data_IF_203433439764
#
_entry.id   IF_203433439764
#
_cell.length_a   1.000
_cell.length_b   1.000
_cell.length_c   1.000
_cell.angle_alpha   90.00
_cell.angle_beta   90.00
_cell.angle_gamma   90.00
#
_symmetry.space_group_name_H-M   'P 1'
#
loop_
_entity.id
_entity.type
_entity.pdbx_description
1 polymer ?
#
# COMPACT_ATOMS: atom_id res chain seq x y z
N UNK A 1 0.81 2.65 30.45
CA UNK A 1 -0.35 2.37 30.09
C UNK A 1 -0.70 3.90 29.27
N UNK A 2 -0.24 4.16 28.08
CA UNK A 2 -0.94 5.51 27.62
C UNK A 2 -2.48 5.10 26.75
N UNK A 3 -3.14 6.13 26.79
CA UNK A 3 -4.38 6.45 26.15
C UNK A 3 -3.86 6.78 24.42
N UNK A 4 -4.55 6.24 23.16
CA UNK A 4 -3.70 6.46 21.98
C UNK A 4 -4.92 6.40 21.18
N UNK A 5 -5.31 7.42 20.85
CA UNK A 5 -5.61 7.66 19.53
C UNK A 5 -5.54 7.68 17.83
N UNK A 6 -5.82 6.51 17.08
CA UNK A 6 -5.91 5.94 16.01
C UNK A 6 -6.86 6.09 15.22
N UNK A 7 -6.32 7.79 14.43
CA UNK A 7 -7.55 7.95 13.02
C UNK A 7 -7.38 7.47 12.13
N UNK A 8 -8.53 6.87 11.41
CA UNK A 8 -8.23 6.08 10.39
C UNK A 8 -8.16 4.55 10.17
N UNK A 9 -9.45 3.59 10.30
CA UNK A 9 -9.71 2.19 10.18
C UNK A 9 -8.94 1.49 8.56
N UNK A 10 -8.59 1.64 8.49
CA UNK A 10 -7.49 1.45 7.49
C UNK A 10 -6.45 0.27 7.54
N UNK A 11 -6.27 -0.45 6.80
CA UNK A 11 -5.11 -1.64 6.99
C UNK A 11 -3.79 -1.20 8.41
N UNK A 12 -3.01 0.09 7.77
CA UNK A 12 -2.58 0.85 8.65
C UNK A 12 -3.10 1.22 10.38
N UNK A 13 -4.38 1.48 10.15
CA UNK A 13 -4.85 2.04 11.27
C UNK A 13 -5.13 0.92 12.04
N UNK A 14 -5.94 -0.27 11.38
CA UNK A 14 -6.09 -1.41 12.60
C UNK A 14 -4.93 -2.27 13.14
N UNK A 15 -4.00 -2.00 11.98
CA UNK A 15 -2.70 -3.14 12.33
C UNK A 15 -2.25 -2.07 13.49
N UNK A 16 -1.69 -0.69 13.64
CA UNK A 16 -1.26 0.13 14.92
C UNK A 16 -2.03 -0.24 16.17
N UNK A 17 -3.26 -0.37 16.05
CA UNK A 17 -4.44 -0.42 16.94
C UNK A 17 -4.25 -1.70 17.85
N UNK A 18 -4.21 -2.70 17.19
CA UNK A 18 -3.88 -3.98 17.80
C UNK A 18 -2.70 -4.12 18.28
N UNK A 19 -1.19 -3.40 17.37
CA UNK A 19 0.06 -3.78 18.18
C UNK A 19 -0.35 -2.86 19.16
N UNK A 20 -0.62 -1.75 19.51
CA UNK A 20 -0.69 -0.71 21.03
C UNK A 20 -1.25 -1.55 21.98
N UNK A 21 -2.38 -2.07 21.38
CA UNK A 21 -3.70 -3.14 22.58
C UNK A 21 -3.04 -4.11 22.91
N UNK A 22 -2.03 -4.70 22.49
CA UNK A 22 -1.23 -5.60 22.84
C UNK A 22 0.23 -5.31 23.26
N UNK A 23 0.51 -4.36 23.47
CA UNK A 23 1.48 -3.59 24.00
C UNK A 23 1.03 -2.70 25.70
N UNK A 24 -0.56 -3.07 25.96
CA UNK A 24 -0.85 -2.94 26.66
C UNK A 24 -1.35 -1.75 27.08
N UNK A 25 -1.40 -0.31 25.84
CA UNK A 25 -1.97 0.79 25.34
C UNK A 25 -3.79 0.51 25.44
N UNK A 26 -4.23 1.70 26.27
CA UNK A 26 -6.14 2.01 25.95
C UNK A 26 -5.68 2.33 24.72
N UNK A 27 -6.60 2.28 23.82
CA UNK A 27 -6.52 2.20 22.42
C UNK A 27 -8.08 2.40 21.63
N UNK A 28 -8.53 3.82 21.32
CA UNK A 28 -9.40 4.32 20.91
C UNK A 28 -8.86 4.11 18.87
N UNK A 29 -9.57 3.62 17.99
CA UNK A 29 -10.13 3.46 16.52
C UNK A 29 -11.10 4.08 16.34
N UNK A 30 -10.86 5.08 15.66
CA UNK A 30 -11.49 5.85 14.59
C UNK A 30 -12.04 6.18 13.36
N UNK A 31 -13.18 6.05 12.79
CA UNK A 31 -12.90 6.17 11.03
C UNK A 31 -14.82 6.56 11.08
N UNK A 32 -14.58 7.86 9.88
CA UNK A 32 -15.44 8.17 9.79
C UNK A 32 -16.78 7.52 8.69
N UNK A 33 -16.75 5.84 8.55
CA UNK A 33 -17.03 5.49 7.80
C UNK A 33 -17.37 3.83 7.71
N UNK A 34 -15.63 3.63 8.45
CA UNK A 34 -15.77 2.54 9.26
C UNK A 34 -14.54 1.30 8.52
N UNK A 35 -14.43 0.34 9.41
CA UNK A 35 -13.50 -0.22 9.13
C UNK A 35 -13.26 -1.18 7.52
N UNK A 36 -12.02 -0.74 6.81
CA UNK A 36 -11.95 -0.81 5.53
C UNK A 36 -12.77 -0.14 4.53
N UNK A 37 -13.43 0.75 5.03
CA UNK A 37 -14.51 1.53 3.45
C UNK A 37 -13.70 2.25 2.24
N UNK A 38 -12.48 2.39 2.83
CA UNK A 38 -11.71 3.42 1.64
C UNK A 38 -10.78 2.46 1.14
N UNK A 39 -9.60 3.16 1.10
CA UNK A 39 -8.66 2.38 -0.17
C UNK A 39 -8.26 1.02 0.25
N UNK A 40 -8.15 0.39 1.37
CA UNK A 40 -7.78 -1.08 1.74
C UNK A 40 -8.75 -2.01 1.57
N UNK A 41 -10.07 -1.30 0.85
CA UNK A 41 -11.27 -2.53 1.02
C UNK A 41 -10.92 -3.23 -0.71
N UNK A 42 -11.04 -2.54 -1.30
CA UNK A 42 -10.80 -2.69 -3.47
C UNK A 42 -9.35 -2.78 -3.86
N UNK A 43 -8.74 -3.19 -3.00
CA UNK A 43 -7.01 -3.57 -3.71
C UNK A 43 -6.83 -4.98 -3.78
N UNK A 44 -6.01 -5.48 -4.73
CA UNK A 44 -5.60 -6.43 -4.94
C UNK A 44 -5.07 -7.83 -4.15
N UNK A 45 -4.88 -7.18 -2.90
CA UNK A 45 -4.47 -7.86 -1.57
C UNK A 45 -3.25 -8.67 -1.80
N UNK A 46 -2.15 -7.73 -2.55
CA UNK A 46 -0.91 -8.50 -2.70
C UNK A 46 -0.18 -8.29 -1.40
N UNK A 47 0.54 -8.97 -0.99
CA UNK A 47 1.97 -8.84 0.33
C UNK A 47 3.08 -9.24 -0.30
N UNK A 48 3.44 -7.68 -0.79
CA UNK A 48 4.95 -7.68 -2.14
C UNK A 48 6.06 -7.90 -1.60
N UNK A 49 6.40 -8.54 -1.11
CA UNK A 49 8.28 -8.79 -0.49
C UNK A 49 8.88 -7.69 -1.58
N UNK A 50 9.19 -7.88 -3.10
CA UNK A 50 9.43 -7.53 -3.82
C UNK A 50 9.71 -6.22 -4.23
N UNK A 51 8.09 -5.22 -3.78
CA UNK A 51 7.84 -4.15 -4.67
C UNK A 51 8.86 -3.05 -3.94
N UNK A 52 10.23 -3.23 -3.95
CA UNK A 52 11.06 -2.21 -4.05
C UNK A 52 11.64 -1.29 -5.24
N UNK A 53 10.81 -1.94 -6.01
CA UNK A 53 11.14 -0.57 -6.96
C UNK A 53 10.51 0.29 -7.49
N UNK A 54 10.87 1.93 -7.41
CA UNK A 54 9.93 2.76 -7.68
C UNK A 54 9.38 2.89 -9.05
N UNK A 55 8.34 3.53 -9.15
CA UNK A 55 7.91 4.00 -10.81
C UNK A 55 8.83 4.93 -11.62
N UNK A 56 9.14 5.54 -10.33
CA UNK A 56 10.60 6.45 -11.47
C UNK A 56 11.72 6.15 -11.92
N UNK A 57 11.79 4.86 -12.75
CA UNK A 57 12.98 4.63 -13.19
C UNK A 57 13.72 5.49 -14.28
N UNK A 58 15.33 5.01 -14.29
CA UNK A 58 15.80 5.81 -15.16
C UNK A 58 15.56 5.72 -16.22
N UNK A 59 14.99 6.34 -17.51
CA UNK A 59 14.43 6.33 -18.64
C UNK A 59 13.09 6.30 -19.25
N UNK A 60 12.68 6.83 -18.01
CA UNK A 60 11.14 6.93 -17.50
C UNK A 60 10.52 8.28 -18.05
N UNK A 61 11.14 9.09 -18.12
CA UNK A 61 10.78 10.72 -18.92
C UNK A 61 10.87 10.13 -20.67
N UNK A 62 11.93 9.31 -21.37
CA UNK A 62 11.98 8.82 -23.04
C UNK A 62 10.93 8.00 -23.23
N UNK A 63 9.94 7.66 -21.92
CA UNK A 63 8.96 6.92 -22.35
C UNK A 63 7.59 7.57 -22.11
N UNK A 64 7.27 8.75 -21.33
CA UNK A 64 6.51 9.42 -21.30
C UNK A 64 5.62 9.86 -22.87
N UNK A 65 6.02 10.42 -24.03
CA UNK A 65 5.29 10.25 -25.16
C UNK A 65 4.53 9.21 -25.38
N UNK A 66 5.58 7.78 -25.41
CA UNK A 66 5.03 6.41 -25.73
C UNK A 66 3.70 6.42 -24.87
N UNK A 67 4.27 6.73 -23.72
CA UNK A 67 2.44 6.18 -22.90
C UNK A 67 1.40 7.35 -22.71
N UNK A 68 1.82 8.66 -23.40
CA UNK A 68 0.76 9.32 -23.37
C UNK A 68 -0.20 9.08 -25.23
N UNK A 69 0.71 8.99 -26.24
CA UNK A 69 0.02 8.68 -27.56
C UNK A 69 -0.25 7.34 -28.22
N UNK A 70 -0.20 6.21 -26.78
CA UNK A 70 -0.34 5.23 -27.80
C UNK A 70 -2.10 4.96 -27.64
N UNK A 71 -2.87 3.93 -28.75
CA UNK A 71 -4.18 4.15 -28.49
C UNK A 71 -4.80 3.01 -27.02
N UNK A 72 -4.12 2.73 -26.66
CA UNK A 72 -4.43 2.00 -25.34
C UNK A 72 -3.19 2.48 -24.27
N UNK A 73 -3.02 3.57 -24.23
CA UNK A 73 -2.51 4.50 -23.21
C UNK A 73 -2.64 4.24 -22.12
N UNK A 74 -1.72 3.42 -21.00
CA UNK A 74 -1.97 3.70 -19.58
C UNK A 74 -1.68 4.88 -18.70
N UNK A 75 -1.37 6.01 -19.53
CA UNK A 75 -1.69 6.94 -18.85
C UNK A 75 -2.70 8.21 -19.53
N UNK A 76 -3.47 8.79 -18.75
CA UNK A 76 -4.53 9.60 -19.08
C UNK A 76 -4.31 10.95 -18.15
N UNK A 77 -4.22 12.01 -19.79
CA UNK A 77 -3.45 13.44 -18.95
C UNK A 77 -4.79 14.21 -19.04
N UNK A 78 -5.23 14.36 -18.27
CA UNK A 78 -6.39 16.10 -17.88
C UNK A 78 -5.42 17.44 -18.03
N UNK A 79 -5.81 17.55 -19.25
CA UNK A 79 -4.84 19.20 -19.50
C UNK A 79 -5.23 20.17 -18.68
N UNK A 80 -6.38 20.05 -18.25
CA UNK A 80 -6.92 21.60 -17.62
C UNK A 80 -6.20 21.23 -16.23
N UNK A 81 -5.65 19.89 -15.72
CA UNK A 81 -5.62 20.04 -14.74
C UNK A 81 -4.08 19.75 -14.20
N UNK A 82 -3.11 19.50 -15.62
CA UNK A 82 -1.77 19.46 -15.62
C UNK A 82 -1.06 21.03 -15.05
N UNK A 83 -1.70 22.15 -14.93
CA UNK A 83 -0.93 23.06 -14.22
C UNK A 83 -0.67 23.32 -12.67
N UNK A 84 -1.60 22.53 -12.33
CA UNK A 84 -1.78 22.24 -11.06
C UNK A 84 -0.99 20.88 -10.00
N UNK A 85 -1.03 19.62 -11.29
CA UNK A 85 -0.04 18.76 -10.54
C UNK A 85 1.16 18.96 -11.09
N UNK A 86 1.96 20.10 -12.03
CA UNK A 86 2.93 19.85 -12.70
C UNK A 86 4.29 20.24 -11.75
N UNK A 87 3.81 21.04 -10.60
CA UNK A 87 5.06 21.07 -9.25
C UNK A 87 5.23 19.70 -8.70
N UNK A 88 4.23 18.61 -8.45
CA UNK A 88 4.52 17.42 -8.19
C UNK A 88 5.19 16.68 -9.15
N UNK A 89 4.94 16.45 -10.10
CA UNK A 89 5.71 16.10 -11.35
C UNK A 89 7.33 16.12 -11.51
N UNK A 90 7.31 17.83 -11.78
CA UNK A 90 9.21 17.89 -11.77
C UNK A 90 9.49 17.03 -10.68
N UNK A 91 9.20 17.78 -9.15
CA UNK A 91 9.61 16.72 -7.89
C UNK A 91 9.53 15.02 -8.32
N UNK A 92 8.22 14.38 -8.67
CA UNK A 92 8.72 13.29 -8.99
C UNK A 92 9.56 12.84 -10.20
N UNK A 93 9.57 13.21 -11.30
CA UNK A 93 10.39 12.82 -12.13
C UNK A 93 11.86 13.45 -11.88
N UNK A 94 12.10 14.04 -11.31
CA UNK A 94 13.89 14.29 -10.88
C UNK A 94 14.23 13.26 -9.97
N UNK A 95 13.18 11.96 -8.77
CA UNK A 95 13.69 11.03 -8.77
C UNK A 95 13.87 9.79 -9.92
N UNK A 96 13.66 9.69 -11.21
CA UNK A 96 14.62 8.89 -11.97
C UNK A 96 15.20 8.89 -12.36
N UNK A 97 16.09 8.60 -11.48
CA UNK A 97 17.90 8.02 -11.47
C UNK A 97 18.04 7.45 -11.07
N UNK A 98 19.37 6.28 -11.55
CA UNK A 98 19.47 4.96 -10.59
C UNK A 98 20.09 5.11 -9.24
N UNK A 99 20.76 6.58 -8.74
CA UNK A 99 20.69 6.85 -7.29
C UNK A 99 20.09 6.10 -6.37
N UNK A 100 19.02 7.39 -6.99
CA UNK A 100 17.49 7.40 -5.88
C UNK A 100 16.69 6.23 -5.59
N UNK A 101 17.18 5.56 -7.14
CA UNK A 101 16.26 3.87 -6.99
C UNK A 101 17.07 3.31 -6.26
N UNK A 102 18.44 3.05 -5.88
CA UNK A 102 18.75 2.10 -5.40
C UNK A 102 18.97 2.62 -3.66
N UNK A 103 18.76 3.98 -3.64
CA UNK A 103 18.69 4.09 -2.16
C UNK A 103 17.15 3.84 -1.69
N UNK A 104 16.02 3.94 -2.64
CA UNK A 104 14.81 3.67 -2.56
C UNK A 104 14.57 2.40 -2.00
N UNK A 105 15.28 1.26 -3.00
CA UNK A 105 15.23 -0.13 -3.02
C UNK A 105 15.61 -0.51 -1.86
N UNK A 106 16.83 -0.24 -1.13
CA UNK A 106 17.60 -0.11 0.01
C UNK A 106 16.61 -0.16 1.55
N UNK A 107 15.80 1.35 1.32
CA UNK A 107 15.16 1.67 2.37
C UNK A 107 13.63 0.41 2.54
N UNK A 108 13.17 0.41 1.38
CA UNK A 108 11.79 -0.20 1.04
C UNK A 108 12.52 -1.94 1.10
N UNK A 109 13.53 -2.46 0.84
CA UNK A 109 13.45 -3.83 1.59
C UNK A 109 13.58 -3.99 2.67
N UNK A 110 13.81 -3.14 3.49
CA UNK A 110 14.19 -3.64 5.03
C UNK A 110 12.44 -3.39 5.50
N UNK A 111 12.08 -2.59 4.98
CA UNK A 111 9.75 -2.39 5.51
C UNK A 111 9.37 -3.64 4.47
N UNK A 112 9.81 -4.55 3.58
CA UNK A 112 9.01 -5.21 2.84
C UNK A 112 9.45 -6.80 3.24
N UNK A 113 10.50 -7.13 3.13
CA UNK A 113 11.48 -8.33 3.15
C UNK A 113 10.47 -9.13 4.17
N UNK A 114 9.94 -9.08 4.70
CA UNK A 114 8.67 -10.02 6.08
C UNK A 114 7.50 -9.63 5.82
N UNK A 115 6.93 -8.83 4.92
CA UNK A 115 5.42 -8.59 4.97
C UNK A 115 4.77 -9.91 5.37
N UNK A 116 5.16 -10.66 4.79
CA UNK A 116 4.19 -11.92 4.81
C UNK A 116 4.04 -12.30 5.99
N UNK A 117 5.11 -12.20 6.59
CA UNK A 117 5.36 -12.46 8.42
C UNK A 117 4.87 -12.00 9.11
N UNK A 118 4.95 -10.67 9.06
CA UNK A 118 4.13 -9.29 9.86
C UNK A 118 2.61 -9.42 9.68
N UNK A 119 1.94 -9.43 8.53
CA UNK A 119 0.62 -9.83 8.72
C UNK A 119 0.34 -11.26 8.97
N UNK A 120 1.36 -12.49 9.15
CA UNK A 120 0.79 -13.74 10.05
C UNK A 120 0.54 -13.47 11.51
N UNK A 121 1.55 -12.63 11.55
CA UNK A 121 2.05 -12.10 13.62
C UNK A 121 0.68 -11.34 13.69
N UNK A 122 0.15 -10.54 13.04
CA UNK A 122 -0.70 -9.94 12.73
C UNK A 122 -2.07 -10.26 13.19
N UNK A 123 -2.32 -11.37 12.46
CA UNK A 123 -3.86 -12.16 12.29
C UNK A 123 -4.03 -13.06 13.20
N UNK A 124 -2.65 -13.45 14.14
CA UNK A 124 -2.56 -14.60 14.88
C UNK A 124 -3.46 -14.53 16.01
N UNK A 125 -4.33 -15.68 15.87
CA UNK A 125 -5.36 -15.52 16.79
C UNK A 125 -7.12 -15.06 17.11
N UNK A 126 -6.63 -13.88 15.95
CA UNK A 126 -8.07 -13.17 15.74
C UNK A 126 -8.94 -13.58 14.56
N UNK A 127 -8.82 -15.17 14.21
CA UNK A 127 -9.78 -15.41 13.16
C UNK A 127 -9.57 -14.83 11.31
N UNK A 128 -8.80 -13.89 11.34
CA UNK A 128 -8.19 -13.59 9.68
C UNK A 128 -6.84 -14.15 9.61
N UNK A 129 -6.64 -15.41 9.86
CA UNK A 129 -5.28 -15.89 9.24
C UNK A 129 -6.00 -16.87 8.02
N UNK A 130 -7.03 -17.13 7.98
CA UNK A 130 -7.50 -17.62 6.62
C UNK A 130 -7.66 -17.16 5.50
N UNK A 131 -7.30 -15.78 5.64
CA UNK A 131 -7.74 -14.93 4.35
C UNK A 131 -6.12 -14.16 3.86
N UNK A 132 -4.94 -15.25 4.34
CA UNK A 132 -3.70 -14.85 4.38
C UNK A 132 -3.19 -16.01 3.25
N UNK A 133 -2.87 -16.28 2.03
CA UNK A 133 -1.92 -17.05 1.44
C UNK A 133 -0.33 -16.79 0.75
N UNK A 134 0.14 -18.01 0.99
CA UNK A 134 1.34 -18.22 0.81
C UNK A 134 1.05 -17.85 -1.17
N UNK A 135 1.78 -17.29 -2.34
CA UNK A 135 1.80 -17.27 -3.09
C UNK A 135 3.57 -16.59 -4.17
N UNK A 136 3.03 -17.03 -5.04
CA UNK A 136 4.30 -16.40 -5.87
C UNK A 136 4.00 -15.25 -6.58
N UNK A 137 4.67 -14.02 -7.20
CA UNK A 137 3.96 -13.09 -7.64
C UNK A 137 5.08 -13.13 -9.50
N UNK A 138 4.11 -12.97 -10.22
CA UNK A 138 4.54 -12.97 -11.12
C UNK A 138 4.63 -11.98 -12.41
N UNK A 139 5.93 -11.42 -12.77
CA UNK A 139 6.30 -10.43 -13.61
C UNK A 139 5.93 -11.37 -15.03
N UNK A 140 4.90 -10.74 -16.07
CA UNK A 140 4.96 -11.75 -17.31
C UNK A 140 5.45 -10.58 -18.71
N UNK A 141 6.55 -10.86 -19.05
CA UNK A 141 7.44 -9.84 -20.03
C UNK A 141 6.57 -10.95 -21.65
N UNK A 142 5.68 -9.55 -22.29
CA UNK A 142 5.30 -10.54 -23.67
C UNK A 142 6.53 -10.80 -24.81
N UNK A 143 7.38 -9.86 -24.32
CA UNK A 143 8.86 -10.52 -25.51
C UNK A 143 10.33 -10.59 -24.59
N UNK A 144 11.39 -10.96 -24.77
CA UNK A 144 12.38 -11.07 -24.27
C UNK A 144 13.19 -10.09 -24.11
N UNK A 145 13.00 -9.50 -25.16
CA UNK A 145 13.56 -8.01 -25.66
C UNK A 145 12.64 -6.37 -24.29
N UNK A 146 11.90 -7.07 -23.76
CA UNK A 146 11.23 -6.47 -23.14
C UNK A 146 11.36 -6.38 -21.77
N UNK A 147 11.40 -7.77 -21.54
CA UNK A 147 12.59 -8.81 -20.09
C UNK A 147 13.98 -7.82 -20.32
N UNK A 148 14.98 -8.56 -21.23
CA UNK A 148 16.09 -7.14 -20.74
C UNK A 148 16.25 -5.82 -20.51
N UNK A 149 14.85 -5.14 -20.86
CA UNK A 149 14.95 -3.67 -20.98
C UNK A 149 14.61 -3.07 -19.50
N UNK A 150 14.64 -4.14 -18.85
CA UNK A 150 14.20 -4.23 -17.61
C UNK A 150 15.05 -4.51 -16.62
N UNK A 151 16.49 -4.99 -16.92
CA UNK A 151 17.28 -5.62 -16.38
C UNK A 151 18.15 -5.07 -15.14
N UNK A 152 17.99 -3.68 -15.22
CA UNK A 152 18.34 -2.64 -13.90
C UNK A 152 17.46 -2.58 -12.48
N UNK A 153 16.36 -2.67 -12.94
CA UNK A 153 15.29 -3.32 -11.98
C UNK A 153 15.24 -4.74 -11.45
N UNK A 154 15.74 -5.17 -11.91
CA UNK A 154 15.64 -7.13 -11.25
C UNK A 154 17.24 -7.05 -11.08
N UNK A 155 18.16 -6.47 -11.42
CA UNK A 155 19.72 -6.49 -10.73
C UNK A 155 19.86 -5.33 -9.22
N UNK A 156 18.69 -4.66 -8.86
CA UNK A 156 18.71 -4.05 -8.21
C UNK A 156 17.81 -4.86 -7.26
N UNK A 157 16.76 -5.51 -7.03
CA UNK A 157 16.25 -6.43 -6.58
C UNK A 157 16.87 -7.47 -5.92
N UNK A 158 17.97 -8.49 -6.69
CA UNK A 158 19.16 -9.13 -6.34
C UNK A 158 19.84 -8.30 -5.37
N UNK A 159 20.22 -7.41 -5.67
CA UNK A 159 21.15 -6.91 -4.54
C UNK A 159 20.67 -6.86 -3.41
N UNK A 160 19.13 -6.51 -3.30
CA UNK A 160 18.84 -6.20 -2.00
C UNK A 160 18.19 -7.60 -1.37
N UNK A 161 18.51 -8.48 -1.80
CA UNK A 161 18.22 -9.96 -1.43
C UNK A 161 16.66 -10.88 -2.13
N UNK A 162 16.32 -10.08 -2.93
CA UNK A 162 14.71 -10.36 -3.17
C UNK A 162 15.18 -11.71 -4.17
N UNK A 163 14.65 -12.60 -4.17
CA UNK A 163 14.43 -14.13 -4.29
C UNK A 163 13.60 -14.56 -5.55
N UNK A 164 13.81 -14.32 -7.04
CA UNK A 164 13.19 -14.91 -7.91
C UNK A 164 13.56 -15.76 -9.32
N UNK A 165 12.98 -16.21 -9.43
CA UNK A 165 13.02 -17.46 -10.84
C UNK A 165 12.51 -16.76 -11.97
N UNK A 166 13.73 -16.83 -13.01
CA UNK A 166 13.07 -16.32 -14.35
C UNK A 166 12.25 -17.97 -15.39
N UNK A 167 11.61 -17.85 -15.10
CA UNK A 167 10.75 -19.45 -16.31
C UNK A 167 10.38 -18.47 -18.12
N UNK A 168 10.70 -19.77 -18.81
CA UNK A 168 10.38 -19.62 -20.12
C UNK A 168 8.85 -19.72 -20.28
N UNK A 169 8.38 -19.60 -21.53
CA UNK A 169 6.97 -19.72 -21.77
C UNK A 169 6.38 -21.10 -21.36
N UNK A 170 7.33 -21.92 -22.08
CA UNK A 170 6.77 -23.23 -21.63
C UNK A 170 6.79 -23.69 -20.19
N UNK A 171 8.06 -23.31 -19.37
CA UNK A 171 7.63 -23.37 -17.93
C UNK A 171 6.53 -23.04 -17.09
N UNK A 172 5.96 -21.35 -17.90
CA UNK A 172 4.91 -21.05 -17.03
C UNK A 172 3.33 -21.37 -17.41
N UNK A 173 3.42 -21.95 -19.07
CA UNK A 173 2.55 -22.27 -19.46
C UNK A 173 1.91 -23.81 -18.73
N UNK A 174 2.77 -23.98 -18.07
CA UNK A 174 2.41 -25.80 -17.54
C UNK A 174 1.87 -24.97 -16.28
N UNK A 175 2.01 -24.21 -15.41
CA UNK A 175 1.31 -23.60 -14.37
C UNK A 175 0.48 -22.81 -14.40
N UNK A 176 0.33 -22.50 -15.31
CA UNK A 176 -1.14 -21.45 -15.31
C UNK A 176 -1.38 -21.37 -17.25
N UNK A 177 -2.31 -22.21 -17.44
CA UNK A 177 -2.61 -22.37 -19.03
C UNK A 177 -3.73 -21.12 -20.01
N UNK A 178 -4.41 -20.22 -19.06
CA UNK A 178 -4.84 -19.20 -19.22
C UNK A 178 -4.08 -18.18 -19.88
N UNK A 179 -2.49 -18.23 -19.31
CA UNK A 179 -1.87 -17.55 -20.59
C UNK A 179 -1.21 -17.63 -20.91
N UNK A 180 -1.40 -18.49 -22.20
CA UNK A 180 -1.25 -19.09 -22.97
C UNK A 180 -0.45 -18.48 -23.93
N UNK A 181 0.49 -18.86 -24.69
CA UNK A 181 0.93 -17.91 -25.95
C UNK A 181 1.15 -15.92 -25.68
N UNK A 182 1.02 -15.50 -24.05
CA UNK A 182 0.93 -13.88 -23.80
C UNK A 182 2.26 -14.00 -23.85
N UNK A 183 2.78 -14.45 -23.02
CA UNK A 183 4.31 -13.96 -22.28
C UNK A 183 5.57 -15.37 -22.85
N UNK A 184 6.84 -14.51 -23.23
CA UNK A 184 8.10 -15.47 -23.83
C UNK A 184 8.71 -15.45 -22.26
N UNK A 185 8.64 -14.78 -21.52
CA UNK A 185 9.57 -14.58 -19.92
C UNK A 185 8.53 -13.86 -18.69
N UNK A 186 8.65 -15.01 -17.75
CA UNK A 186 7.66 -14.65 -16.54
C UNK A 186 9.22 -14.49 -15.53
N UNK A 187 8.98 -13.82 -14.80
CA UNK A 187 9.74 -13.85 -13.42
C UNK A 187 9.07 -13.62 -12.47
N UNK A 188 9.37 -15.12 -11.71
CA UNK A 188 8.61 -15.46 -10.01
C UNK A 188 9.31 -14.98 -9.34
N UNK A 189 8.69 -13.79 -8.34
CA UNK A 189 9.25 -13.17 -6.98
C UNK A 189 8.77 -14.67 -6.44
N UNK A 190 9.74 -14.50 -5.68
CA UNK A 190 9.31 -15.92 -4.34
C UNK A 190 9.11 -14.87 -2.87
N UNK A 191 8.48 -15.50 -1.72
CA UNK A 191 8.66 -14.86 -0.66
C UNK A 191 7.29 -13.99 -0.46
N UNK A 192 6.25 -13.47 -1.86
CA UNK A 192 4.82 -13.11 -1.69
C UNK A 192 4.25 -13.73 -1.13
N UNK A 193 2.70 -13.04 -0.52
CA UNK A 193 1.58 -13.13 -0.54
C UNK A 193 0.59 -13.07 -0.78
N UNK A 194 -0.84 -13.22 -0.17
CA UNK A 194 -1.82 -12.73 -0.93
C UNK A 194 -2.59 -12.62 0.34
N UNK A 195 -3.55 -10.98 0.87
CA UNK A 195 -5.09 -11.21 1.10
C UNK A 195 -6.09 -11.46 0.35
N UNK A 196 -6.88 -12.54 0.41
CA UNK A 196 -7.90 -12.88 -0.72
C UNK A 196 -8.74 -12.28 -0.72
N UNK A 197 -9.36 -11.78 0.58
CA UNK A 197 -10.47 -10.97 0.49
C UNK A 197 -9.58 -9.28 1.66
N UNK A 198 -9.38 -8.26 1.09
CA UNK A 198 -8.80 -7.15 2.04
C UNK A 198 -9.79 -6.14 3.02
N UNK A 199 -10.99 -6.73 2.46
CA UNK A 199 -12.25 -5.87 3.53
C UNK A 199 -12.40 -6.67 4.30
N UNK A 200 -12.90 -8.14 4.21
CA UNK A 200 -13.24 -9.26 5.34
C UNK A 200 -12.17 -9.15 6.29
N UNK A 201 -11.02 -8.97 5.78
CA UNK A 201 -9.58 -9.26 7.03
C UNK A 201 -9.40 -8.14 7.70
N UNK A 202 -9.33 -6.98 7.29
CA UNK A 202 -9.40 -5.80 8.04
C UNK A 202 -10.36 -5.73 8.91
N UNK A 203 -12.12 -5.75 8.70
CA UNK A 203 -12.81 -6.15 9.44
C UNK A 203 -12.80 -6.99 10.53
N UNK A 204 -12.12 -8.39 10.59
CA UNK A 204 -12.06 -9.28 10.94
C UNK A 204 -11.23 -9.06 12.36
N UNK A 205 -9.92 -8.41 11.67
CA UNK A 205 -8.76 -7.64 12.46
C UNK A 205 -9.75 -6.68 13.52
N UNK A 206 -10.58 -6.05 13.13
CA UNK A 206 -10.94 -4.57 14.03
C UNK A 206 -12.18 -5.65 15.19
N UNK A 207 -12.66 -6.75 14.05
CA UNK A 207 -13.40 -7.53 15.77
C UNK A 207 -12.69 -7.86 16.25
N UNK A 208 -11.41 -8.57 16.53
CA UNK A 208 -11.28 -9.10 17.66
C UNK A 208 -10.20 -7.82 18.13
N UNK A 209 -10.03 -6.72 17.99
CA UNK A 209 -9.56 -5.24 18.44
C UNK A 209 -10.75 -5.14 19.53
N UNK A 210 -12.33 -5.17 19.17
CA UNK A 210 -12.85 -4.73 20.01
C UNK A 210 -13.22 -5.47 21.10
N UNK A 211 -13.39 -6.83 20.56
CA UNK A 211 -13.48 -8.34 21.35
C UNK A 211 -12.65 -8.12 22.65
N UNK A 212 -11.14 -7.36 22.12
CA UNK A 212 -10.11 -7.67 23.57
C UNK A 212 -9.92 -6.08 23.95
N UNK A 213 -11.31 -5.48 24.00
CA UNK A 213 -10.88 -4.39 25.16
C UNK A 213 -10.78 -3.18 24.53
N UNK A 214 -10.37 -2.64 23.10
CA UNK A 214 -10.46 -1.87 22.04
C UNK A 214 -11.53 -1.18 21.90
N UNK A 215 -11.82 0.33 21.47
CA UNK A 215 -12.87 1.23 21.20
C UNK A 215 -13.15 1.26 19.95
N UNK A 216 -13.48 0.95 19.28
CA UNK A 216 -13.92 1.54 17.48
C UNK A 216 -15.17 2.74 17.68
N UNK A 217 -15.16 4.07 16.96
CA UNK A 217 -15.64 5.11 16.92
C UNK A 217 -15.69 5.61 15.97
N UNK A 218 -17.10 5.27 14.95
CA UNK A 218 -17.46 5.49 13.84
C UNK A 218 -17.63 7.10 14.15
N UNK A 219 -16.80 8.09 13.64
CA UNK A 219 -17.17 9.28 13.67
C UNK A 219 -15.81 9.80 12.76
N UNK A 220 -15.55 10.99 12.19
CA UNK A 220 -14.74 11.84 11.66
C UNK A 220 -14.16 12.99 12.48
N UNK A 221 -12.66 12.45 12.38
CA UNK A 221 -11.98 13.65 12.88
C UNK A 221 -12.04 15.18 12.07
N UNK A 222 -11.65 15.88 12.69
CA UNK A 222 -12.40 17.39 12.57
C UNK A 222 -11.08 18.24 12.39
N UNK A 223 -10.66 18.01 13.88
CA UNK A 223 -9.90 19.05 13.76
C UNK A 223 -8.97 18.44 15.13
N UNK A 224 -7.72 19.59 16.06
CA UNK A 224 -6.68 18.75 16.45
C UNK A 224 -7.02 19.82 17.57
N UNK A 225 -7.29 19.02 19.24
CA UNK A 225 -7.03 19.65 20.28
C UNK A 225 -5.48 20.04 20.59
N UNK A 226 -5.35 20.85 21.11
CA UNK A 226 -4.01 21.61 21.41
C UNK A 226 -4.23 22.32 23.23
N UNK A 227 -2.75 22.12 23.75
CA UNK A 227 -2.54 23.01 24.68
C UNK A 227 -0.93 23.16 24.75
N UNK A 228 -1.04 24.62 24.72
CA UNK A 228 0.44 25.29 24.43
C UNK A 228 0.67 24.46 23.03
N UNK A 229 2.09 23.95 23.28
CA UNK A 229 2.79 23.06 22.22
C UNK A 229 2.72 21.68 21.96
N UNK A 230 1.79 21.41 22.79
CA UNK A 230 1.56 19.74 22.46
C UNK A 230 -0.12 19.42 22.06
N UNK A 231 -0.29 18.01 21.09
CA UNK A 231 -1.27 17.92 20.71
C UNK A 231 -1.90 16.82 22.04
N UNK A 232 -3.42 17.53 22.58
CA UNK A 232 -4.03 16.45 23.50
C UNK A 232 -4.90 15.70 23.44
N UNK A 233 -5.46 16.04 22.04
CA UNK A 233 -6.65 14.92 21.93
C UNK A 233 -7.14 15.24 20.31
N UNK A 234 -8.10 14.85 19.84
CA UNK A 234 -8.83 14.99 18.91
C UNK A 234 -10.10 15.73 18.97
N UNK A 235 -10.20 16.55 17.61
CA UNK A 235 -12.28 16.83 17.50
C UNK A 235 -12.83 16.08 17.02
N UNK A 236 -13.78 15.94 16.97
CA UNK A 236 -14.65 14.47 16.29
C UNK A 236 -15.85 15.68 15.84
N UNK A 237 -17.03 15.28 14.69
CA UNK A 237 -18.25 15.47 14.72
C UNK A 237 -19.28 14.96 15.59
N UNK A 238 -18.47 13.97 16.81
CA UNK A 238 -19.31 13.89 18.10
C UNK A 238 -18.81 14.55 19.14
N UNK A 239 -18.39 13.70 19.92
CA UNK A 239 -17.60 14.26 21.29
C UNK A 239 -15.91 14.55 21.22
N UNK A 240 -15.06 15.69 21.49
CA UNK A 240 -14.25 15.42 21.36
C UNK A 240 -13.36 14.22 22.48
N UNK A 241 -12.03 13.48 21.93
CA UNK A 241 -11.37 12.84 22.46
C UNK A 241 -9.85 13.57 22.75
N UNK A 242 -9.79 12.98 24.38
CA UNK A 242 -8.32 13.63 24.79
C UNK A 242 -7.35 11.89 24.86
N UNK A 243 -6.21 12.61 24.31
CA UNK A 243 -5.64 10.83 24.64
C UNK A 243 -4.27 12.08 24.83
N UNK A 244 -3.17 10.65 24.94
CA UNK A 244 -1.80 11.08 25.12
C UNK A 244 -1.16 11.07 24.28
N UNK A 245 -1.55 10.23 22.87
CA UNK A 245 -0.76 9.93 21.46
C UNK A 245 -1.48 9.96 20.45
N UNK A 246 -1.32 10.56 19.62
CA UNK A 246 -2.52 10.10 18.50
C UNK A 246 -1.83 9.76 17.33
N UNK A 247 -2.18 8.66 16.61
CA UNK A 247 -1.51 8.39 15.58
C UNK A 247 -2.50 8.48 14.25
N UNK A 248 -2.20 9.35 13.14
CA UNK A 248 -2.70 9.47 11.96
C UNK A 248 -2.43 8.59 10.98
N UNK A 249 -3.78 7.98 10.37
CA UNK A 249 -3.93 6.67 9.18
C UNK A 249 -5.07 7.12 8.49
N UNK A 250 -4.88 8.35 7.88
CA UNK A 250 -5.83 8.42 7.41
C UNK A 250 -5.92 8.13 5.56
N UNK A 251 -4.87 8.17 5.10
CA UNK A 251 -4.84 7.33 3.76
C UNK A 251 -4.62 8.48 3.17
N UNK A 252 -5.11 8.81 1.88
CA UNK A 252 -5.05 9.85 0.94
C UNK A 252 -5.33 11.47 2.05
N UNK A 253 -6.50 11.36 2.61
CA UNK A 253 -6.59 12.25 3.34
C UNK A 253 -5.91 12.84 4.66
N UNK A 254 -4.77 12.10 4.77
CA UNK A 254 -3.26 12.56 5.46
C UNK A 254 -2.97 14.20 5.25
N UNK A 255 -3.06 14.53 4.29
CA UNK A 255 -3.00 15.92 3.95
C UNK A 255 -3.06 16.95 4.59
N UNK A 256 -4.10 17.29 5.12
CA UNK A 256 -5.22 18.01 5.42
C UNK A 256 -4.70 18.16 7.53
N UNK A 257 -4.38 17.39 7.67
CA UNK A 257 -3.83 16.89 8.71
C UNK A 257 -2.27 17.13 8.86
N UNK A 258 -1.53 17.02 8.15
CA UNK A 258 -0.59 17.32 8.06
C UNK A 258 -0.24 19.02 7.98
N UNK A 259 -0.95 19.68 7.12
CA UNK A 259 -0.75 20.79 7.22
C UNK A 259 -1.17 21.53 8.26
N UNK A 260 -2.61 21.19 8.86
CA UNK A 260 -2.45 21.80 10.49
C UNK A 260 -1.20 21.33 11.33
N UNK A 261 -0.36 20.40 11.23
CA UNK A 261 0.89 20.17 11.88
C UNK A 261 1.81 21.21 11.27
N UNK A 262 1.86 21.68 10.62
CA UNK A 262 3.00 22.96 9.72
C UNK A 262 3.88 21.56 9.24
N UNK A 263 3.42 20.01 8.84
CA UNK A 263 4.25 19.43 7.65
C UNK A 263 3.50 19.62 6.31
N UNK A 264 4.60 20.03 5.00
CA UNK A 264 4.65 20.07 3.59
C UNK A 264 4.97 18.81 3.29
N UNK A 265 3.93 18.53 2.91
CA UNK A 265 3.94 16.84 1.93
C UNK A 265 3.40 16.43 1.19
N UNK A 266 4.42 16.78 -0.21
CA UNK A 266 3.59 16.58 -1.56
C UNK A 266 2.60 15.18 -1.82
N UNK A 267 1.27 15.61 -1.74
CA UNK A 267 0.16 14.39 -1.63
C UNK A 267 -0.47 14.54 -3.27
N UNK A 268 -0.65 13.39 -4.00
CA UNK A 268 -1.97 13.46 -5.03
C UNK A 268 -2.19 12.27 -5.09
N UNK A 269 -3.36 12.21 -4.96
CA UNK A 269 -4.01 11.14 -5.29
C UNK A 269 -4.51 10.23 -6.41
N UNK A 270 -3.94 9.01 -5.97
CA UNK A 270 -4.55 8.70 -7.99
C UNK A 270 -5.70 7.25 -7.47
N UNK A 271 -6.62 7.56 -8.60
CA UNK A 271 -7.67 6.45 -8.27
C UNK A 271 -7.34 5.03 -9.02
N UNK A 272 -7.24 4.11 -8.06
CA UNK A 272 -7.51 2.71 -9.15
C UNK A 272 -8.83 2.50 -9.17
N UNK A 273 -8.84 1.54 -10.33
CA UNK A 273 -9.93 1.17 -10.30
C UNK A 273 -10.12 -0.42 -10.52
N UNK A 274 -10.79 -1.48 -10.03
CA UNK A 274 -11.16 -2.72 -10.28
C UNK A 274 -12.60 -3.11 -10.90
N UNK A 275 -12.96 -4.48 -11.35
CA UNK A 275 -13.65 -5.28 -12.00
C UNK A 275 -14.00 -6.26 -10.83
N UNK A 276 -14.72 -6.84 -10.22
CA UNK A 276 -15.21 -7.63 -9.56
C UNK A 276 -16.18 -9.02 -10.61
N UNK A 277 -15.81 -9.92 -10.67
CA UNK A 277 -16.42 -11.20 -11.46
C UNK A 277 -16.81 -11.93 -10.40
N UNK A 278 -18.23 -11.87 -10.58
CA UNK A 278 -19.13 -12.65 -9.43
C UNK A 278 -19.49 -14.37 -10.46
N UNK A 279 -18.57 -15.42 -10.02
CA UNK A 279 -18.54 -16.57 -10.58
C UNK A 279 -17.97 -16.52 -11.42
N UNK A 280 -16.79 -16.54 -11.98
CA UNK A 280 -15.94 -16.73 -12.99
C UNK A 280 -15.66 -17.78 -13.67
N UNK A 281 -16.42 -18.31 -14.85
CA UNK A 281 -16.36 -19.60 -15.49
C UNK A 281 -14.55 -20.27 -16.15
#
# INVERSE_FOLDING_TARGET
MAKVVVAGAGINGVSSAIWLQRAGHEVILIDREGPASGTSYGNAGVLAAGSIIPITTPGLLAKIPKMILAPNAPLFVRWKYLPKVFPFLIKYLSHANSNHVKLYAKAMSKLLYDTVEQHRALADGTGAEKYITNDDYYFGYETKAAFDADAFAWDVRKKNGISFKVLNKDEFEKLDNIYKNKFEVVVANKNHGKINDPGAYIKKLTQHFEKNGGTFIKSSVTGLIENGRSLIGVKTDGEDILADHIIFTLGPWSGDIAKQLGLSVPFESERGYHIELVNPS
#
